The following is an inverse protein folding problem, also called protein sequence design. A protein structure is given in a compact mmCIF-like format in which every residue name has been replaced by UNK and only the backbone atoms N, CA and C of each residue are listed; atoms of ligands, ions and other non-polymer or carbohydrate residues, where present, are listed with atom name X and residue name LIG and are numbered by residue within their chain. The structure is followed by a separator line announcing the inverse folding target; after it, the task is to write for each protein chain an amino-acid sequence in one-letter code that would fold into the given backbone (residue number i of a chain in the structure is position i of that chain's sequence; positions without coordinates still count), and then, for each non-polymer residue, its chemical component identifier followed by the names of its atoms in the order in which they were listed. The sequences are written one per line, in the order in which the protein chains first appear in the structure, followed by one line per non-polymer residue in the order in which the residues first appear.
data_IF_149230423269
#
_entry.id   IF_149230423269
#
_cell.length_a   1.000
_cell.length_b   1.000
_cell.length_c   1.000
_cell.angle_alpha   90.00
_cell.angle_beta   90.00
_cell.angle_gamma   90.00
#
_symmetry.space_group_name_H-M   'P 1'
#
loop_
_entity.id
_entity.type
_entity.pdbx_description
1 polymer ?
#
# COMPACT_ATOMS: atom_id res chain seq x y z
N UNK A 1 -8.88 15.54 31.85
CA UNK A 1 -9.23 15.63 30.91
C UNK A 1 -8.71 15.40 30.00
N UNK A 2 -7.60 16.42 29.73
CA UNK A 2 -6.77 16.31 28.38
C UNK A 2 -5.88 15.50 28.54
N UNK A 3 -5.22 15.51 29.52
CA UNK A 3 -3.85 14.76 30.03
C UNK A 3 -4.29 12.96 30.23
N UNK A 4 -5.72 12.96 30.49
CA UNK A 4 -5.73 11.59 30.94
C UNK A 4 -6.45 11.04 29.12
N UNK A 5 -7.00 11.30 28.43
CA UNK A 5 -7.31 11.56 26.78
C UNK A 5 -5.60 11.20 26.23
N UNK A 6 -5.00 11.56 26.37
CA UNK A 6 -3.58 12.02 25.59
C UNK A 6 -2.71 10.37 26.24
N UNK A 7 -2.62 10.19 27.57
CA UNK A 7 -1.93 9.06 27.74
C UNK A 7 -3.37 7.68 27.34
N UNK A 8 -4.60 7.79 27.38
CA UNK A 8 -5.53 7.01 26.63
C UNK A 8 -4.98 6.84 25.47
N UNK A 9 -4.75 7.65 24.63
CA UNK A 9 -4.14 7.70 23.50
C UNK A 9 -2.70 7.06 23.20
N UNK A 10 -1.78 7.38 23.60
CA UNK A 10 -0.54 6.27 23.91
C UNK A 10 -1.00 5.07 24.05
N UNK A 11 -1.64 4.58 25.46
CA UNK A 11 -1.82 3.06 25.48
C UNK A 11 -2.65 2.50 24.54
N UNK A 12 -3.38 3.18 23.62
CA UNK A 12 -4.42 2.56 22.65
C UNK A 12 -3.26 2.37 20.99
N UNK A 13 -2.14 3.16 21.27
CA UNK A 13 -0.99 3.18 20.23
C UNK A 13 0.00 1.55 20.57
N UNK A 14 0.33 1.89 21.92
CA UNK A 14 1.21 0.70 22.27
C UNK A 14 0.38 -0.93 22.20
N UNK A 15 -1.18 -0.61 22.48
CA UNK A 15 -1.65 -2.05 22.12
C UNK A 15 -2.34 -2.26 20.44
N UNK A 16 -2.09 -1.27 19.54
CA UNK A 16 -2.04 -1.27 17.99
C UNK A 16 -0.87 -1.95 18.05
N UNK A 17 0.36 -1.51 18.18
CA UNK A 17 1.99 -2.01 18.17
C UNK A 17 2.17 -3.59 18.35
N UNK A 18 1.49 -3.49 19.21
CA UNK A 18 1.65 -5.52 20.29
C UNK A 18 0.27 -6.47 18.80
N UNK A 19 -0.74 -5.57 18.21
CA UNK A 19 -1.56 -6.57 17.38
C UNK A 19 -1.00 -6.21 16.10
N UNK A 20 -0.24 -5.53 15.72
CA UNK A 20 0.18 -5.31 14.30
C UNK A 20 1.61 -6.20 14.46
N UNK A 21 2.06 -6.69 15.30
CA UNK A 21 3.44 -7.36 15.74
C UNK A 21 3.09 -8.78 15.64
N UNK A 22 1.71 -9.11 15.45
CA UNK A 22 1.58 -10.49 16.05
C UNK A 22 1.80 -11.61 14.96
N UNK A 23 2.36 -12.70 15.27
CA UNK A 23 3.52 -13.74 14.51
C UNK A 23 2.61 -14.12 12.97
N UNK A 24 1.15 -13.86 13.00
CA UNK A 24 0.07 -14.07 12.45
C UNK A 24 0.33 -13.34 10.85
N UNK A 25 0.24 -11.75 11.37
CA UNK A 25 0.09 -10.36 10.50
C UNK A 25 2.13 -10.53 9.54
N UNK A 26 3.04 -10.77 10.64
CA UNK A 26 4.45 -11.25 10.26
C UNK A 26 5.11 -12.87 8.81
N UNK A 27 3.94 -13.34 9.79
CA UNK A 27 4.17 -14.83 8.82
C UNK A 27 3.78 -14.03 7.30
N UNK A 28 2.00 -13.57 7.13
CA UNK A 28 1.44 -13.13 6.19
C UNK A 28 2.02 -11.63 5.35
N UNK A 29 2.79 -11.09 5.79
CA UNK A 29 3.77 -10.19 5.06
C UNK A 29 4.71 -10.61 4.37
N UNK A 30 5.68 -11.79 5.45
CA UNK A 30 6.56 -12.33 4.80
C UNK A 30 6.47 -13.37 3.59
N UNK A 31 5.22 -13.99 3.82
CA UNK A 31 4.63 -14.79 2.37
C UNK A 31 4.47 -13.75 1.26
N UNK A 32 3.61 -12.81 1.32
CA UNK A 32 3.05 -11.80 -0.20
C UNK A 32 4.88 -11.28 -0.42
N UNK A 33 5.41 -11.17 0.22
CA UNK A 33 6.87 -10.34 0.37
C UNK A 33 7.51 -11.68 -0.81
N UNK A 34 7.61 -12.92 -0.44
CA UNK A 34 7.88 -13.96 -0.99
C UNK A 34 7.06 -14.23 -2.75
N UNK A 35 5.81 -14.13 -2.27
CA UNK A 35 5.18 -14.26 -3.72
C UNK A 35 5.25 -12.47 -4.30
N UNK A 36 5.67 -11.27 -3.99
CA UNK A 36 5.83 -10.36 -5.23
C UNK A 36 7.75 -10.44 -5.38
N UNK A 37 8.21 -11.37 -5.01
CA UNK A 37 9.64 -11.53 -5.19
C UNK A 37 9.39 -13.08 -6.31
N UNK A 38 9.08 -13.64 -6.56
CA UNK A 38 8.09 -14.83 -7.33
C UNK A 38 8.36 -14.39 -8.37
N UNK A 39 6.79 -13.49 -8.08
CA UNK A 39 6.11 -12.59 -9.55
C UNK A 39 6.90 -11.96 -10.33
N UNK A 40 8.21 -10.86 -9.87
CA UNK A 40 9.39 -10.22 -10.53
C UNK A 40 9.83 -10.98 -10.98
N UNK A 41 10.20 -12.21 -10.47
CA UNK A 41 11.71 -12.88 -11.42
C UNK A 41 10.64 -13.60 -12.20
N UNK A 42 9.82 -14.27 -12.33
CA UNK A 42 9.11 -15.08 -13.18
C UNK A 42 8.83 -13.91 -14.45
N UNK A 43 8.53 -12.69 -14.21
CA UNK A 43 7.97 -11.75 -15.05
C UNK A 43 9.35 -11.37 -15.98
N UNK A 44 10.50 -11.30 -14.97
CA UNK A 44 12.05 -11.03 -15.71
C UNK A 44 12.31 -11.86 -16.34
N UNK A 45 11.82 -13.11 -16.58
CA UNK A 45 12.03 -14.50 -17.70
C UNK A 45 10.93 -14.20 -18.82
N UNK A 46 9.85 -12.94 -18.91
CA UNK A 46 9.17 -12.70 -19.66
C UNK A 46 9.38 -11.43 -21.01
N UNK A 47 11.14 -11.61 -20.98
CA UNK A 47 11.97 -10.51 -22.13
C UNK A 47 11.13 -10.70 -23.27
N UNK A 48 10.57 -11.38 -24.18
CA UNK A 48 9.42 -11.60 -25.39
C UNK A 48 8.21 -11.16 -25.10
N UNK A 49 7.81 -10.13 -24.18
CA UNK A 49 6.27 -9.09 -24.39
C UNK A 49 6.32 -8.31 -25.90
N UNK A 50 7.03 -7.60 -26.09
CA UNK A 50 6.97 -7.04 -27.88
C UNK A 50 6.85 -7.89 -28.77
N UNK A 51 7.26 -9.15 -28.80
CA UNK A 51 7.56 -9.94 -29.99
C UNK A 51 5.82 -10.53 -29.55
N UNK A 52 5.56 -11.05 -28.99
CA UNK A 52 4.09 -11.19 -28.68
C UNK A 52 2.90 -10.11 -29.07
N UNK A 53 3.48 -8.65 -28.13
CA UNK A 53 2.18 -7.58 -29.13
C UNK A 53 2.37 -7.70 -30.62
N UNK A 54 3.39 -8.15 -31.07
CA UNK A 54 3.56 -7.98 -32.59
C UNK A 54 2.98 -8.92 -33.20
N UNK A 55 2.93 -10.75 -32.48
CA UNK A 55 2.39 -11.43 -33.34
C UNK A 55 1.27 -11.11 -33.30
N UNK A 56 0.65 -10.70 -32.15
CA UNK A 56 -1.15 -10.60 -31.57
C UNK A 56 -1.73 -9.44 -33.21
N UNK A 57 -0.76 -8.35 -32.93
CA UNK A 57 -1.47 -7.50 -34.14
C UNK A 57 -1.23 -7.86 -35.75
N UNK A 58 -0.23 -9.31 -35.97
CA UNK A 58 -0.15 -9.71 -37.16
C UNK A 58 -0.83 -10.83 -37.42
N UNK A 59 -1.46 -11.37 -36.97
CA UNK A 59 -2.50 -12.14 -36.55
C UNK A 59 -4.19 -11.31 -36.76
N UNK A 60 -3.94 -10.45 -35.61
CA UNK A 60 -5.63 -9.67 -35.94
C UNK A 60 -5.85 -8.78 -37.53
N UNK A 61 -4.20 -8.66 -37.77
CA UNK A 61 -4.59 -7.82 -39.33
C UNK A 61 -4.70 -9.10 -40.49
N UNK A 62 -5.07 -10.42 -39.91
CA UNK A 62 -4.25 -11.73 -40.55
C UNK A 62 -3.21 -11.46 -41.61
N UNK A 63 -2.29 -10.88 -41.55
CA UNK A 63 -1.20 -10.43 -42.12
C UNK A 63 -0.39 -12.31 -42.14
N UNK A 64 -0.31 -12.85 -40.74
CA UNK A 64 -0.06 -14.13 -40.86
C UNK A 64 -1.05 -15.18 -40.70
N UNK A 65 -1.04 -16.29 -41.62
CA UNK A 65 -2.04 -17.17 -40.52
C UNK A 65 -0.79 -18.33 -39.95
N UNK A 66 -1.49 -18.64 -38.35
CA UNK A 66 -0.56 -19.55 -37.61
C UNK A 66 -1.54 -20.56 -37.00
N UNK A 67 -1.87 -21.72 -37.83
CA UNK A 67 -2.45 -22.90 -37.30
C UNK A 67 -2.27 -22.79 -35.70
N UNK A 68 -3.78 -23.15 -35.20
CA UNK A 68 -3.88 -23.43 -33.49
C UNK A 68 -3.25 -22.66 -32.38
N UNK A 69 -2.95 -21.51 -32.65
CA UNK A 69 -2.79 -20.42 -31.87
C UNK A 69 -4.00 -19.74 -30.77
N UNK A 70 -4.06 -20.24 -29.85
CA UNK A 70 -5.45 -19.36 -28.93
C UNK A 70 -4.76 -17.92 -28.95
N UNK A 71 -5.64 -17.20 -29.58
CA UNK A 71 -5.68 -16.11 -29.11
C UNK A 71 -5.93 -15.39 -28.34
N UNK A 72 -7.13 -15.90 -27.50
CA UNK A 72 -7.33 -15.33 -26.07
C UNK A 72 -6.85 -15.56 -25.40
N UNK A 73 -5.91 -16.76 -25.39
CA UNK A 73 -4.67 -16.75 -24.13
C UNK A 73 -3.71 -15.83 -24.70
N UNK A 74 -3.07 -15.75 -25.78
CA UNK A 74 -2.46 -14.61 -26.10
C UNK A 74 -3.21 -13.50 -25.74
N UNK A 75 -3.97 -13.00 -25.49
CA UNK A 75 -4.61 -11.56 -24.90
C UNK A 75 -4.40 -11.70 -23.77
N UNK A 76 -4.64 -12.64 -22.88
CA UNK A 76 -4.80 -12.91 -21.12
C UNK A 76 -3.39 -12.99 -20.78
N UNK A 77 -2.54 -13.34 -21.69
CA UNK A 77 -1.08 -13.44 -21.16
C UNK A 77 -0.49 -12.49 -21.39
N UNK A 78 -0.66 -11.20 -22.18
CA UNK A 78 -0.35 -10.19 -22.78
C UNK A 78 -0.74 -9.33 -21.44
N UNK A 79 -1.85 -9.14 -21.19
CA UNK A 79 -2.22 -8.07 -19.72
C UNK A 79 -1.84 -8.60 -18.64
N UNK A 80 -2.11 -10.06 -18.10
CA UNK A 80 -1.34 -10.50 -17.23
C UNK A 80 -0.56 -11.91 -17.51
N UNK A 81 0.73 -11.72 -17.52
CA UNK A 81 1.67 -13.49 -17.76
C UNK A 81 1.24 -14.16 -16.78
N UNK A 82 1.60 -13.69 -15.10
CA UNK A 82 0.96 -14.89 -14.15
C UNK A 82 -0.23 -15.43 -14.09
N UNK A 83 -0.77 -14.33 -13.89
CA UNK A 83 -2.53 -14.40 -13.93
C UNK A 83 -2.98 -16.22 -14.83
N UNK A 84 -2.77 -16.13 -16.11
CA UNK A 84 -2.72 -16.51 -16.88
C UNK A 84 -2.39 -17.88 -16.90
N UNK A 85 -0.87 -17.97 -16.63
CA UNK A 85 -0.54 -19.63 -16.03
C UNK A 85 -1.15 -20.21 -15.27
N UNK A 86 -1.53 -19.39 -13.84
CA UNK A 86 -1.66 -19.72 -12.94
C UNK A 86 -2.70 -20.60 -12.81
N UNK A 87 -3.66 -19.79 -14.05
CA UNK A 87 -5.61 -20.09 -14.31
C UNK A 87 -5.29 -21.84 -15.19
N UNK A 88 -3.99 -21.97 -15.90
CA UNK A 88 -3.75 -22.73 -17.27
C UNK A 88 -3.45 -24.25 -16.21
N UNK A 89 -3.70 -25.41 -17.25
CA UNK A 89 -3.56 -26.71 -16.54
C UNK A 89 -2.02 -27.02 -16.05
N UNK A 90 -1.52 -28.05 -15.35
CA UNK A 90 -0.52 -28.04 -15.10
C UNK A 90 0.91 -28.45 -15.63
N UNK A 91 0.55 -28.69 -16.83
CA UNK A 91 1.86 -28.72 -17.86
C UNK A 91 1.81 -27.47 -18.75
N UNK A 92 1.41 -26.61 -18.89
CA UNK A 92 1.08 -25.07 -19.19
C UNK A 92 1.33 -25.35 -20.51
N UNK A 93 -0.43 -26.62 -21.34
CA UNK A 93 0.32 -26.54 -22.90
C UNK A 93 -0.41 -25.53 -23.77
N UNK A 94 -0.90 -24.64 -23.65
CA UNK A 94 -1.29 -22.99 -24.45
C UNK A 94 -0.21 -22.12 -24.02
N UNK A 95 0.64 -22.27 -23.09
CA UNK A 95 2.22 -21.34 -22.75
C UNK A 95 2.74 -22.20 -23.77
N UNK A 96 3.04 -23.20 -23.97
CA UNK A 96 4.15 -23.73 -24.18
C UNK A 96 3.80 -23.84 -26.21
N UNK A 97 2.74 -24.24 -26.54
CA UNK A 97 2.44 -23.68 -27.98
C UNK A 97 2.51 -22.52 -28.09
N UNK A 98 2.00 -21.51 -27.29
CA UNK A 98 2.14 -20.34 -27.62
C UNK A 98 3.73 -19.90 -28.05
N UNK A 99 4.89 -20.60 -27.36
CA UNK A 99 6.15 -20.24 -27.29
C UNK A 99 6.87 -20.82 -28.08
N UNK A 100 6.61 -22.08 -28.88
CA UNK A 100 6.62 -22.60 -29.92
C UNK A 100 6.19 -22.14 -31.18
N UNK A 101 5.00 -21.57 -31.37
CA UNK A 101 4.58 -20.91 -32.40
C UNK A 101 5.60 -19.72 -32.40
N UNK A 102 5.83 -18.99 -31.49
CA UNK A 102 6.69 -17.17 -31.78
C UNK A 102 7.82 -17.94 -31.88
N UNK A 103 8.80 -18.67 -31.81
CA UNK A 103 9.75 -18.86 -32.15
C UNK A 103 9.83 -19.49 -33.78
N UNK A 104 9.07 -20.42 -33.85
CA UNK A 104 8.71 -20.78 -35.17
C UNK A 104 8.60 -19.55 -36.15
N UNK A 105 7.87 -18.63 -36.06
CA UNK A 105 7.33 -17.57 -36.68
C UNK A 105 8.67 -16.38 -36.50
N UNK A 106 9.49 -16.12 -35.70
CA UNK A 106 10.49 -15.44 -35.48
C UNK A 106 11.63 -16.32 -36.61
N UNK A 107 11.92 -17.83 -36.44
CA UNK A 107 12.94 -18.10 -37.09
C UNK A 107 12.67 -18.27 -38.97
N UNK A 108 10.95 -18.11 -39.06
CA UNK A 108 10.82 -17.90 -40.39
C UNK A 108 10.88 -16.74 -40.86
N UNK A 109 11.20 -15.75 -40.35
CA UNK A 109 11.29 -14.01 -40.47
C UNK A 109 10.08 -13.59 -40.52
N UNK A 110 9.02 -13.98 -40.40
CA UNK A 110 7.28 -13.92 -40.79
C UNK A 110 7.35 -12.27 -39.94
N UNK A 111 7.77 -12.24 -38.45
CA UNK A 111 7.29 -11.20 -37.84
C UNK A 111 8.89 -9.83 -38.19
N UNK A 112 8.37 -8.88 -38.64
CA UNK A 112 9.00 -7.49 -38.40
C UNK A 112 9.76 -6.98 -37.43
N UNK A 113 10.69 -7.43 -37.02
CA UNK A 113 11.62 -7.32 -35.44
C UNK A 113 12.72 -7.08 -36.25
N UNK A 114 13.66 -5.86 -35.25
CA UNK A 114 15.11 -6.24 -35.33
C UNK A 114 15.78 -7.49 -35.15
N UNK A 115 16.71 -8.15 -36.13
CA UNK A 115 17.54 -9.03 -35.75
C UNK A 115 17.99 -9.55 -34.35
N UNK A 116 18.55 -8.86 -33.26
CA UNK A 116 18.85 -8.60 -32.36
C UNK A 116 17.49 -8.71 -31.47
N UNK A 117 16.48 -8.27 -31.53
CA UNK A 117 14.93 -8.80 -30.42
C UNK A 117 14.76 -9.77 -31.00
N UNK A 118 14.70 -10.48 -32.14
CA UNK A 118 14.75 -11.76 -32.50
C UNK A 118 15.06 -12.97 -32.06
N UNK A 119 16.93 -12.78 -32.06
CA UNK A 119 17.11 -13.67 -31.79
C UNK A 119 17.61 -13.82 -29.72
N UNK A 120 17.57 -12.64 -29.34
CA UNK A 120 17.19 -12.35 -28.16
C UNK A 120 15.90 -13.26 -27.69
N UNK A 121 15.20 -12.69 -28.49
CA UNK A 121 13.42 -13.55 -28.07
C UNK A 121 13.47 -15.53 -28.16
N UNK A 122 14.19 -15.77 -28.90
CA UNK A 122 14.47 -17.04 -29.57
C UNK A 122 15.36 -17.68 -28.24
N UNK A 123 16.48 -17.21 -28.06
CA UNK A 123 17.21 -17.48 -27.00
C UNK A 123 16.77 -18.08 -25.68
N UNK A 124 15.65 -16.90 -25.04
CA UNK A 124 14.87 -16.55 -24.31
C UNK A 124 13.88 -17.55 -23.88
N UNK A 125 13.35 -17.87 -25.14
CA UNK A 125 12.42 -18.83 -25.65
C UNK A 125 13.08 -20.48 -25.15
N UNK A 126 14.36 -20.35 -25.38
CA UNK A 126 14.92 -21.67 -25.31
C UNK A 126 14.89 -21.97 -24.35
N UNK A 127 15.80 -21.18 -23.17
CA UNK A 127 16.38 -21.30 -22.03
C UNK A 127 14.70 -21.19 -20.63
N UNK A 128 13.82 -20.71 -21.62
CA UNK A 128 12.18 -21.48 -20.67
C UNK A 128 12.15 -23.00 -21.02
N UNK A 129 12.38 -23.27 -22.01
CA UNK A 129 12.51 -24.87 -22.21
C UNK A 129 13.61 -25.43 -21.60
N UNK A 130 14.85 -25.09 -21.95
CA UNK A 130 15.61 -26.17 -21.23
C UNK A 130 15.29 -26.12 -19.42
N UNK A 131 15.46 -25.15 -19.11
CA UNK A 131 15.73 -25.14 -17.94
C UNK A 131 14.17 -25.74 -16.72
N UNK A 132 12.92 -25.58 -17.52
CA UNK A 132 11.89 -26.32 -17.29
C UNK A 132 11.30 -25.78 -15.55
N UNK A 133 11.80 -24.40 -15.30
CA UNK A 133 11.73 -23.63 -14.38
C UNK A 133 10.09 -23.17 -13.87
N UNK A 134 9.59 -22.96 -15.12
CA UNK A 134 8.19 -21.83 -15.19
C UNK A 134 7.24 -22.87 -14.37
N UNK A 135 7.23 -24.22 -14.70
CA UNK A 135 6.53 -24.93 -14.26
C UNK A 135 6.42 -24.75 -12.66
N UNK A 136 7.60 -25.34 -12.07
CA UNK A 136 7.74 -25.22 -10.72
C UNK A 136 7.68 -24.08 -10.04
N UNK A 137 8.01 -23.07 -10.83
CA UNK A 137 7.42 -21.50 -9.98
C UNK A 137 6.05 -21.10 -10.23
N UNK A 138 5.37 -21.41 -10.61
CA UNK A 138 3.63 -21.67 -11.08
C UNK A 138 3.19 -22.29 -10.14
N UNK A 139 3.85 -23.33 -9.75
CA UNK A 139 3.41 -24.17 -8.64
C UNK A 139 3.89 -23.20 -7.30
N UNK A 140 4.58 -22.90 -7.14
CA UNK A 140 5.06 -22.47 -5.97
C UNK A 140 4.64 -20.97 -5.45
N UNK A 141 3.64 -20.22 -6.62
CA UNK A 141 2.79 -19.44 -6.50
C UNK A 141 1.74 -19.88 -6.12
N UNK A 142 0.61 -20.80 -6.70
CA UNK A 142 -0.55 -21.54 -6.32
C UNK A 142 0.03 -22.08 -4.60
N UNK A 143 0.57 -22.71 -3.85
CA UNK A 143 0.94 -22.64 -2.61
C UNK A 143 1.44 -21.34 -1.98
N UNK A 144 1.88 -20.42 -2.46
CA UNK A 144 2.05 -19.28 -1.69
C UNK A 144 0.76 -18.80 -1.24
N UNK A 145 -0.26 -19.00 -2.99
CA UNK A 145 -1.49 -17.91 -2.57
C UNK A 145 -2.43 -18.49 -1.43
N UNK A 146 -2.19 -19.97 -1.39
CA UNK A 146 -3.01 -20.99 -0.50
C UNK A 146 -2.68 -20.51 1.24
N UNK A 147 -1.08 -20.83 1.07
CA UNK A 147 -0.30 -19.95 2.66
C UNK A 147 -1.00 -18.87 3.05
N UNK A 148 -1.12 -17.84 2.10
CA UNK A 148 -2.02 -16.80 2.55
C UNK A 148 -2.84 -16.65 3.24
N UNK A 149 -4.06 -17.10 2.07
CA UNK A 149 -5.35 -17.21 2.51
C UNK A 149 -5.79 -17.80 3.46
N UNK A 150 -4.96 -19.16 3.91
CA UNK A 150 -4.78 -19.83 5.57
C UNK A 150 -4.36 -18.80 6.57
N UNK A 151 -3.60 -18.28 6.34
CA UNK A 151 -3.07 -17.05 7.25
C UNK A 151 -4.10 -15.94 7.51
N UNK A 152 -4.83 -15.76 6.49
CA UNK A 152 -6.19 -14.93 6.34
C UNK A 152 -7.05 -15.05 7.27
N UNK A 153 -7.57 -16.25 7.35
CA UNK A 153 -8.26 -17.22 7.77
C UNK A 153 -8.27 -17.34 9.51
N UNK A 154 -6.37 -17.56 9.68
CA UNK A 154 -6.45 -17.58 10.72
C UNK A 154 -6.74 -16.46 11.39
N UNK A 155 -6.29 -15.52 11.00
CA UNK A 155 -6.39 -14.03 11.80
C UNK A 155 -7.30 -13.68 11.20
N UNK A 156 -8.47 -14.06 10.84
CA UNK A 156 -9.86 -13.91 11.04
C UNK A 156 -10.47 -14.42 11.90
N UNK A 157 -10.19 -15.53 12.16
CA UNK A 157 -10.07 -16.99 13.28
C UNK A 157 -10.31 -16.05 14.77
N UNK A 158 -9.01 -15.84 14.78
CA UNK A 158 -8.27 -15.23 16.02
C UNK A 158 -9.02 -13.76 16.67
N UNK A 159 -9.76 -13.29 15.96
CA UNK A 159 -10.16 -11.84 15.60
C UNK A 159 -9.19 -11.20 15.77
N UNK A 160 -7.84 -11.26 14.98
CA UNK A 160 -6.94 -10.02 14.94
C UNK A 160 -7.24 -9.00 14.28
N UNK A 161 -7.66 -9.10 13.05
CA UNK A 161 -8.42 -8.00 12.17
C UNK A 161 -9.51 -7.51 12.79
N UNK A 162 -9.96 -7.96 13.24
CA UNK A 162 -11.31 -6.99 13.85
C UNK A 162 -10.72 -6.55 14.93
N UNK A 163 -10.27 -6.67 15.92
CA UNK A 163 -9.47 -6.00 17.08
C UNK A 163 -8.13 -4.63 16.65
N UNK A 164 -7.61 -5.26 15.43
CA UNK A 164 -7.29 -3.99 14.88
C UNK A 164 -7.53 -2.83 14.27
N UNK A 165 -9.06 -3.47 13.58
CA UNK A 165 -9.64 -1.97 13.36
C UNK A 165 -10.36 -1.42 14.26
N UNK A 166 -10.68 -1.92 15.54
CA UNK A 166 -11.31 -0.89 16.65
C UNK A 166 -10.38 -0.40 17.42
N UNK A 167 -8.99 -0.84 17.48
CA UNK A 167 -8.05 0.16 17.89
C UNK A 167 -7.76 1.27 17.35
N UNK A 168 -8.04 0.92 15.67
CA UNK A 168 -7.16 2.02 14.62
C UNK A 168 -9.02 2.93 14.62
N UNK A 169 -10.18 2.74 14.96
CA UNK A 169 -11.19 3.83 14.94
C UNK A 169 -11.16 4.47 16.78
N UNK A 170 -10.96 3.77 17.64
CA UNK A 170 -10.80 4.10 18.90
C UNK A 170 -9.82 5.45 18.76
N UNK A 171 -7.92 4.93 18.53
CA UNK A 171 -7.69 6.18 17.99
C UNK A 171 -8.11 7.22 17.29
N UNK A 172 -8.61 6.94 16.11
CA UNK A 172 -9.10 8.16 15.15
C UNK A 172 -9.89 9.03 16.17
N UNK A 173 -10.71 8.14 16.86
CA UNK A 173 -12.01 9.37 17.71
C UNK A 173 -11.22 10.05 18.64
N UNK A 174 -10.44 9.23 19.46
CA UNK A 174 -9.96 10.20 20.45
C UNK A 174 -8.78 11.26 20.06
N UNK A 175 -8.41 10.95 18.89
CA UNK A 175 -7.39 12.05 18.40
C UNK A 175 -8.29 13.24 18.10
N UNK A 176 -9.52 13.30 17.29
CA UNK A 176 -10.78 14.17 17.23
C UNK A 176 -11.00 14.56 18.70
N UNK A 177 -10.75 14.17 19.49
CA UNK A 177 -11.44 14.84 21.05
C UNK A 177 -10.23 15.47 21.56
N UNK A 178 -8.74 14.78 21.42
CA UNK A 178 -8.03 15.44 21.81
C UNK A 178 -7.76 17.42 21.10
N UNK A 179 -7.95 16.97 19.89
CA UNK A 179 -7.87 18.27 19.31
C UNK A 179 -8.96 18.99 19.47
N UNK A 180 -10.44 18.70 19.92
CA UNK A 180 -11.07 19.68 20.34
C UNK A 180 -10.99 20.10 21.61
N UNK A 181 -10.30 19.57 22.58
CA UNK A 181 -10.16 20.17 23.70
C UNK A 181 -8.81 20.84 23.98
N UNK A 182 -7.63 20.65 23.07
CA UNK A 182 -6.43 21.40 22.89
C UNK A 182 -7.28 22.92 22.19
N UNK A 183 -8.05 22.84 21.16
CA UNK A 183 -8.42 23.66 21.02
C UNK A 183 -9.21 25.20 21.72
N UNK A 184 -9.99 24.72 22.49
CA UNK A 184 -11.22 24.69 23.59
C UNK A 184 -9.83 25.92 24.46
N UNK A 185 -9.22 25.05 24.95
CA UNK A 185 -8.31 25.42 25.77
C UNK A 185 -7.33 26.36 25.29
N UNK A 186 -6.74 26.52 24.42
CA UNK A 186 -5.99 27.38 23.12
C UNK A 186 -6.75 28.86 23.42
N UNK A 187 -8.38 28.61 22.72
CA UNK A 187 -9.43 29.52 23.32
C UNK A 187 -9.56 30.07 24.03
N UNK A 188 -9.88 28.95 25.55
CA UNK A 188 -9.75 29.94 26.89
C UNK A 188 -8.87 30.44 27.16
N UNK A 189 -7.32 30.21 27.33
CA UNK A 189 -6.32 31.04 27.41
C UNK A 189 -5.93 32.34 26.80
N UNK A 190 -6.24 32.36 25.48
CA UNK A 190 -6.49 34.09 24.83
C UNK A 190 -7.42 34.83 25.85
N UNK A 191 -8.87 34.38 25.69
CA UNK A 191 -9.31 34.88 26.14
C UNK A 191 -9.40 35.21 27.95
N UNK A 192 -8.62 34.08 28.77
CA UNK A 192 -8.14 34.88 29.64
C UNK A 192 -7.02 36.10 29.98
N UNK A 193 -5.72 35.84 28.66
CA UNK A 193 -5.05 36.70 28.71
C UNK A 193 -5.40 38.41 27.98
N UNK A 194 -6.74 38.08 27.38
CA UNK A 194 -7.35 39.58 27.04
C UNK A 194 -7.69 40.09 28.20
N UNK A 195 -8.69 38.90 29.11
CA UNK A 195 -9.31 39.88 30.10
C UNK A 195 -8.24 40.53 30.93
N UNK A 196 -6.93 39.73 31.46
CA UNK A 196 -5.75 40.38 32.36
C UNK A 196 -4.91 41.36 31.63
N UNK A 197 -5.19 41.47 30.48
CA UNK A 197 -4.47 42.95 30.12
C UNK A 197 -5.68 44.16 30.08
N UNK A 198 -7.04 44.01 29.79
CA UNK A 198 -7.85 45.02 30.51
C UNK A 198 -8.09 45.33 31.78
N UNK A 199 -8.10 44.10 32.47
CA UNK A 199 -7.76 44.25 33.84
C UNK A 199 -6.80 45.57 34.47
N UNK A 200 -5.33 45.03 33.63
CA UNK A 200 -4.38 45.83 33.83
C UNK A 200 -4.71 47.31 33.50
N UNK A 201 -4.88 47.65 31.88
CA UNK A 201 -5.11 48.65 31.52
C UNK A 201 -6.44 49.43 32.52
N UNK A 202 -7.43 48.91 32.85
CA UNK A 202 -8.29 49.41 33.49
C UNK A 202 -7.72 49.80 34.93
N UNK A 203 -6.65 49.09 35.87
CA UNK A 203 -5.81 49.50 36.50
C UNK A 203 -5.16 50.92 36.62
N UNK A 204 -4.50 50.70 35.67
CA UNK A 204 -3.64 51.89 34.80
C UNK A 204 -4.09 53.05 35.15
N UNK A 205 -5.45 53.18 34.48
CA UNK A 205 -6.48 54.41 34.35
C UNK A 205 -6.66 54.39 35.68
N UNK A 206 -7.51 53.45 36.65
CA UNK A 206 -8.01 54.39 37.58
C UNK A 206 -6.51 54.89 38.51
N UNK A 207 -5.82 54.60 38.68
CA UNK A 207 -4.22 54.94 39.33
C UNK A 207 -3.95 56.02 38.95
N UNK A 208 -4.02 56.73 37.90
CA UNK A 208 -3.90 57.98 37.05
C UNK A 208 -5.02 58.66 37.63
N UNK A 209 -5.92 58.34 37.64
CA UNK A 209 -7.60 58.74 37.98
C UNK A 209 -7.33 59.60 39.48
N UNK A 210 -6.89 58.32 39.95
CA UNK A 210 -6.66 58.66 41.72
C UNK A 210 -5.69 59.59 41.69
N UNK A 211 -4.30 59.12 41.45
CA UNK A 211 -2.90 60.65 41.12
C UNK A 211 -3.43 61.99 41.17
N UNK A 212 -4.36 61.71 39.77
CA UNK A 212 -4.98 63.55 39.33
C UNK A 212 -5.57 64.32 40.77
N UNK A 213 -6.36 63.58 41.74
CA UNK A 213 -7.65 63.84 42.43
C UNK A 213 -6.73 64.04 43.71
N UNK A 214 -5.82 62.88 44.41
CA UNK A 214 -5.09 63.72 45.47
C UNK A 214 -3.74 64.12 45.38
N UNK A 215 -3.52 64.17 44.06
CA UNK A 215 -1.75 64.82 44.40
C UNK A 215 -0.77 63.78 44.69
N UNK A 216 -0.87 62.33 44.97
CA UNK A 216 -0.36 61.51 45.51
C UNK A 216 0.11 59.95 44.52
N UNK A 217 0.60 59.49 44.66
CA UNK A 217 1.00 58.41 43.49
C UNK A 217 0.79 56.91 44.85
N UNK A 218 -0.03 56.52 44.26
CA UNK A 218 -0.87 55.55 45.21
C UNK A 218 -0.49 54.08 44.06
N UNK A 219 0.40 53.19 44.54
CA UNK A 219 -0.08 51.86 44.11
C UNK A 219 -1.37 50.93 44.80
N UNK A 220 -2.09 50.79 43.50
CA UNK A 220 -3.25 49.32 43.89
C UNK A 220 -2.22 48.17 43.39
N UNK A 221 -2.63 47.41 44.30
CA UNK A 221 -2.38 46.19 43.92
C UNK A 221 -3.44 45.11 43.43
N UNK A 222 -4.01 44.30 42.28
CA UNK A 222 -4.87 43.16 42.37
C UNK A 222 -3.93 41.78 42.19
N UNK A 223 -5.20 41.25 43.39
CA UNK A 223 -4.82 40.57 43.78
C UNK A 223 -5.89 39.45 43.49
N UNK A 224 -5.98 38.22 42.54
CA UNK A 224 -7.01 36.96 42.37
C UNK A 224 -6.56 36.10 43.52
N UNK A 225 -7.96 35.61 44.07
CA UNK A 225 -8.37 34.42 44.88
C UNK A 225 -8.98 33.22 43.68
N UNK A 226 -8.51 32.17 43.70
CA UNK A 226 -9.00 31.09 42.65
C UNK A 226 -8.81 29.74 43.88
#
# INVERSE_FOLDING_TARGET
DLEERQKEQEDLIQELSIVEKNELFREQEKQEDNLAKLRMNINNKFGFKKALKKLKFELEKETIHIPNINTFFLRDFLKNPINSLVNESRDLPKFSSLLVQLRHVLEKNKLNLKTEVKDKTIHQINAIFDEKTIQSDIDKIKELNNKINELKKQIEQAGLAINREDIKNKIATNTLKIERLENDLDRKNKDYMRYLSSIKNEREEFQKSVKKVLNEEVKLNITFSF
#
